data_IF_638448631589
#
_entry.id   IF_638448631589
#
_cell.length_a   1.000
_cell.length_b   1.000
_cell.length_c   1.000
_cell.angle_alpha   90.00
_cell.angle_beta   90.00
_cell.angle_gamma   90.00
#
_symmetry.space_group_name_H-M   'P 1'
#
loop_
_entity.id
_entity.type
_entity.pdbx_description
1 polymer ?
#
# COMPACT_ATOMS: atom_id res chain seq x y z
N UNK A 1 7.67 15.53 3.71
CA UNK A 1 8.09 14.96 2.82
C UNK A 1 9.18 14.24 2.91
N UNK A 2 10.62 14.99 3.34
CA UNK A 2 11.96 14.17 4.21
C UNK A 2 11.78 13.07 4.80
N UNK A 3 10.62 12.89 5.60
CA UNK A 3 10.49 11.97 6.28
C UNK A 3 9.93 10.30 5.44
N UNK A 4 9.71 10.45 3.94
CA UNK A 4 9.32 9.35 3.28
C UNK A 4 10.65 8.84 2.62
N UNK A 5 11.53 9.40 2.82
CA UNK A 5 13.35 8.99 2.30
C UNK A 5 13.79 8.78 3.27
N UNK A 6 13.83 9.46 4.23
CA UNK A 6 14.66 9.23 5.85
C UNK A 6 14.12 7.97 6.65
N UNK A 7 13.00 7.33 6.34
CA UNK A 7 12.27 6.51 7.23
C UNK A 7 13.72 4.87 7.11
N UNK A 8 13.71 4.89 5.77
CA UNK A 8 14.76 3.65 4.99
C UNK A 8 15.88 3.56 5.93
N UNK A 9 16.48 4.49 6.57
CA UNK A 9 17.33 5.12 7.59
C UNK A 9 17.37 4.13 9.18
N UNK A 10 16.07 3.95 9.26
CA UNK A 10 15.68 3.72 10.67
C UNK A 10 15.06 2.13 10.60
N UNK A 11 15.97 1.45 11.19
CA UNK A 11 15.68 -0.63 10.97
C UNK A 11 13.98 -0.84 11.34
N UNK A 12 13.79 -0.13 12.17
CA UNK A 12 11.74 -0.39 12.74
C UNK A 12 11.15 0.29 12.18
N UNK A 13 11.11 1.37 11.01
CA UNK A 13 10.42 2.32 9.67
C UNK A 13 10.61 1.29 8.80
N UNK A 14 11.49 0.32 8.67
CA UNK A 14 11.51 -0.73 7.24
C UNK A 14 11.22 -1.65 7.98
N UNK A 15 11.50 -2.37 8.70
CA UNK A 15 10.66 -3.62 9.34
C UNK A 15 8.85 -3.35 9.40
N UNK A 16 8.74 -1.93 9.78
CA UNK A 16 7.10 -1.88 9.83
C UNK A 16 6.58 -1.35 7.96
N UNK A 17 7.35 -1.32 7.37
CA UNK A 17 7.02 -1.15 6.16
C UNK A 17 7.07 -2.80 5.32
N UNK A 18 7.42 -3.17 5.93
CA UNK A 18 7.82 -4.93 5.02
C UNK A 18 6.71 -5.67 5.56
N UNK A 19 6.63 -5.52 7.16
CA UNK A 19 5.20 -6.03 7.70
C UNK A 19 4.02 -5.85 7.21
N UNK A 20 3.26 -4.38 6.81
CA UNK A 20 2.68 -3.63 5.88
C UNK A 20 2.65 -4.37 4.28
N UNK A 21 3.44 -4.40 4.04
CA UNK A 21 3.49 -5.09 2.71
C UNK A 21 3.21 -6.29 2.78
N UNK A 22 3.36 -7.43 3.82
CA UNK A 22 3.26 -8.67 3.78
C UNK A 22 1.62 -8.53 4.54
N UNK A 23 1.30 -7.69 4.98
CA UNK A 23 -0.18 -7.68 5.61
C UNK A 23 -1.19 -7.55 3.97
N UNK A 24 -1.15 -6.51 3.85
CA UNK A 24 -1.51 -5.83 2.61
C UNK A 24 -1.67 -7.11 1.15
N UNK A 25 -0.74 -7.67 0.89
CA UNK A 25 0.01 -8.67 0.02
C UNK A 25 -1.23 -9.79 0.45
N UNK A 26 -1.30 -10.43 1.79
CA UNK A 26 -1.73 -11.76 1.80
C UNK A 26 -3.35 -11.64 1.83
N UNK A 27 -3.36 -10.39 2.09
CA UNK A 27 -5.10 -10.01 2.17
C UNK A 27 -5.23 -9.62 0.58
N UNK A 28 -4.47 -9.50 -0.15
CA UNK A 28 -4.83 -9.20 -1.69
C UNK A 28 -5.33 -10.24 -2.53
N UNK A 29 -3.44 -11.30 -2.35
CA UNK A 29 -3.90 -12.29 -3.16
C UNK A 29 -4.64 -13.14 -3.06
N UNK A 30 -5.39 -13.94 -2.29
CA UNK A 30 -6.78 -14.68 -2.14
C UNK A 30 -7.67 -14.17 -2.82
N UNK A 31 -8.04 -12.76 -3.03
CA UNK A 31 -9.14 -12.37 -3.69
C UNK A 31 -8.44 -11.67 -5.17
N UNK A 32 -7.20 -12.27 -5.67
CA UNK A 32 -7.35 -11.89 -7.01
C UNK A 32 -8.21 -12.80 -8.45
N UNK A 33 -8.77 -13.98 -7.18
CA UNK A 33 -9.86 -14.60 -8.57
C UNK A 33 -10.83 -14.35 -8.49
N UNK A 34 -11.24 -13.46 -7.71
CA UNK A 34 -12.83 -12.82 -7.52
C UNK A 34 -12.65 -11.09 -8.63
N UNK A 35 -12.83 -11.81 -9.68
CA UNK A 35 -12.62 -10.16 -10.97
C UNK A 35 -14.18 -10.27 -10.75
N UNK A 36 -14.60 -8.40 -10.60
CA UNK A 36 -15.71 -8.24 -10.90
C UNK A 36 -16.03 -7.54 -12.32
N UNK A 37 -14.77 -7.29 -13.01
CA UNK A 37 -14.64 -6.95 -14.43
C UNK A 37 -13.59 -7.59 -15.12
N UNK A 38 -13.82 -8.20 -15.89
CA UNK A 38 -12.64 -8.82 -17.00
C UNK A 38 -11.72 -7.97 -17.47
N UNK A 39 -10.60 -7.95 -17.04
CA UNK A 39 -9.61 -6.96 -17.41
C UNK A 39 -9.46 -6.21 -16.65
N UNK A 40 -10.37 -5.27 -16.03
CA UNK A 40 -10.59 -3.96 -15.80
C UNK A 40 -10.45 -3.87 -14.00
N UNK A 41 -10.79 -4.59 -13.69
CA UNK A 41 -11.37 -4.83 -11.60
C UNK A 41 -11.60 -6.33 -11.25
N UNK A 42 -10.80 -6.47 -9.56
CA UNK A 42 -11.11 -7.39 -9.07
C UNK A 42 -11.80 -6.82 -7.57
N UNK A 43 -12.08 -8.10 -7.11
CA UNK A 43 -11.86 -7.35 -5.39
C UNK A 43 -11.43 -7.25 -5.06
N UNK A 44 -11.04 -6.28 -4.29
CA UNK A 44 -9.88 -5.78 -3.14
C UNK A 44 -9.99 -5.47 -1.67
N UNK A 45 -10.70 -5.84 -1.07
CA UNK A 45 -10.76 -5.76 0.72
C UNK A 45 -9.81 -5.43 1.10
N UNK A 46 -8.49 -5.57 0.64
CA UNK A 46 -7.21 -4.90 1.17
C UNK A 46 -6.93 -3.71 0.82
N UNK A 47 -7.73 -3.19 -0.43
CA UNK A 47 -7.53 -1.26 -0.82
C UNK A 47 -8.47 -0.65 0.82
N UNK A 48 -8.64 -1.16 1.95
CA UNK A 48 -9.14 -0.55 3.07
C UNK A 48 -8.24 -0.42 3.95
N UNK A 49 -6.78 -1.16 3.91
CA UNK A 49 -5.72 -1.18 4.34
C UNK A 49 -4.92 0.20 4.35
N UNK A 50 -4.64 0.59 3.20
CA UNK A 50 -3.56 1.77 2.79
C UNK A 50 -4.04 2.90 3.86
N UNK A 51 -4.90 3.68 4.41
CA UNK A 51 -5.37 4.56 4.89
C UNK A 51 -5.16 4.26 6.36
N UNK A 52 -5.79 2.95 7.10
CA UNK A 52 -5.73 2.55 8.29
C UNK A 52 -3.71 2.70 8.31
N UNK A 53 -3.18 1.61 7.40
CA UNK A 53 -1.47 1.95 7.57
C UNK A 53 -0.39 2.82 7.79
N UNK A 54 -1.27 3.91 6.55
CA UNK A 54 -0.58 5.05 6.77
C UNK A 54 -0.57 6.23 7.98
N UNK A 55 -2.39 6.19 8.54
CA UNK A 55 -2.39 6.70 9.94
C UNK A 55 -1.89 6.04 11.60
N UNK A 56 -1.56 4.66 11.07
CA UNK A 56 -0.83 4.17 12.13
C UNK A 56 0.51 4.18 12.36
N UNK A 57 1.26 3.70 11.08
CA UNK A 57 2.54 3.88 10.60
C UNK A 57 3.16 4.53 9.62
N UNK A 58 2.66 5.68 9.63
CA UNK A 58 2.97 6.71 8.34
C UNK A 58 3.60 6.45 7.80
N UNK A 59 4.97 7.16 7.22
CA UNK A 59 5.31 6.67 5.30
C UNK A 59 6.08 5.03 5.61
N UNK A 60 6.55 4.15 6.75
CA UNK A 60 6.09 3.17 6.47
C UNK A 60 5.02 2.36 6.44
N UNK A 61 3.80 2.75 6.75
CA UNK A 61 2.67 2.10 6.15
C UNK A 61 2.20 2.80 4.52
N UNK A 62 2.90 3.77 4.17
CA UNK A 62 2.62 4.43 2.46
C UNK A 62 3.38 3.43 1.94
N UNK A 63 4.39 3.34 2.43
CA UNK A 63 5.83 2.08 1.04
C UNK A 63 5.16 0.91 1.58
N UNK A 64 5.11 0.31 2.66
CA UNK A 64 4.10 -0.89 2.94
C UNK A 64 3.02 -1.31 1.84
N UNK A 65 1.78 -0.34 1.62
CA UNK A 65 0.66 -0.23 0.71
C UNK A 65 1.54 -0.28 -0.20
N UNK A 66 1.77 0.39 -1.06
CA UNK A 66 2.83 0.58 -2.20
C UNK A 66 3.32 -0.44 -2.97
N UNK A 67 4.13 -0.99 -1.98
CA UNK A 67 4.78 -2.89 -2.19
C UNK A 67 4.25 -3.65 -1.91
N UNK A 68 3.57 -3.63 -1.44
CA UNK A 68 1.95 -4.69 -1.32
C UNK A 68 1.44 -4.92 -2.65
N UNK A 69 0.75 -3.50 -2.76
CA UNK A 69 0.04 -4.19 -3.99
C UNK A 69 0.47 -4.20 -4.81
N UNK A 70 1.84 -3.89 -5.04
CA UNK A 70 2.29 -4.34 -6.64
C UNK A 70 3.13 -5.90 -6.04
N UNK A 71 3.21 -6.39 -5.17
CA UNK A 71 3.36 -7.79 -5.09
C UNK A 71 2.56 -8.81 -5.11
N UNK A 72 0.99 -8.20 -4.49
CA UNK A 72 -0.03 -8.72 -4.99
C UNK A 72 -0.19 -8.57 -6.55
N UNK A 73 -0.12 -7.52 -7.87
CA UNK A 73 -0.47 -7.43 -8.99
C UNK A 73 0.61 -8.59 -9.61
N UNK A 74 1.90 -8.87 -8.72
CA UNK A 74 2.64 -10.10 -9.29
C UNK A 74 1.99 -11.66 -9.60
N UNK A 75 0.69 -11.60 -8.97
CA UNK A 75 0.01 -12.97 -8.98
C UNK A 75 -1.32 -12.83 -9.45
N UNK A 76 -1.06 -12.16 -10.43
CA UNK A 76 -2.23 -12.32 -11.74
C UNK A 76 -2.94 -10.87 -12.47
N UNK A 77 -2.61 -9.87 -12.16
CA UNK A 77 -3.14 -8.53 -12.56
C UNK A 77 -1.70 -7.62 -12.82
N UNK A 78 -0.55 -8.11 -13.02
CA UNK A 78 0.88 -7.11 -13.15
C UNK A 78 0.43 -6.74 -15.10
N UNK A 79 0.73 -5.20 -15.05
CA UNK A 79 0.38 -4.38 -16.21
C UNK A 79 1.22 -3.06 -15.66
N UNK A 80 0.76 -2.07 -16.85
CA UNK A 80 1.21 -0.48 -17.02
C UNK A 80 0.26 -0.15 -15.81
N UNK A 81 -0.31 -0.57 -15.19
CA UNK A 81 -1.39 0.00 -14.29
C UNK A 81 -1.05 -0.30 -13.00
N UNK A 82 0.25 -1.25 -12.73
CA UNK A 82 0.48 -1.71 -11.75
C UNK A 82 1.54 -0.19 -11.21
N UNK A 83 1.89 0.52 -11.88
CA UNK A 83 2.71 1.84 -11.50
C UNK A 83 1.97 2.48 -10.80
N UNK A 84 0.22 2.93 -11.81
CA UNK A 84 -0.48 3.98 -10.97
C UNK A 84 -0.65 3.17 -9.84
N UNK A 85 -1.63 1.68 -9.80
CA UNK A 85 -1.25 1.30 -8.65
C UNK A 85 -0.31 1.35 -7.46
N UNK A 86 0.75 1.68 -7.67
CA UNK A 86 2.28 1.95 -6.72
C UNK A 86 1.56 2.92 -5.96
N UNK A 87 1.69 4.04 -7.08
CA UNK A 87 1.87 5.05 -6.34
C UNK A 87 0.25 5.57 -5.77
N UNK A 88 -0.83 5.53 -6.20
CA UNK A 88 -1.94 5.20 -6.25
C UNK A 88 -2.11 5.19 -4.54
N UNK A 89 -1.98 3.49 -4.45
CA UNK A 89 -1.38 3.22 -2.90
C UNK A 89 -0.67 3.59 -1.76
N UNK A 90 0.55 4.23 -2.42
CA UNK A 90 1.42 5.37 -1.96
C UNK A 90 0.88 6.42 -1.47
N UNK A 91 -0.21 7.24 -2.35
CA UNK A 91 -0.43 8.18 -2.00
C UNK A 91 -1.65 8.57 -0.85
N UNK A 92 -2.58 7.31 -1.63
CA UNK A 92 -3.88 6.97 -0.59
C UNK A 92 -3.63 6.90 1.06
N UNK A 93 -2.26 6.09 1.57
CA UNK A 93 -1.88 6.18 2.70
C UNK A 93 -1.03 6.99 3.40
N UNK A 94 -0.35 8.07 2.51
CA UNK A 94 0.01 9.08 2.88
C UNK A 94 -0.26 10.62 3.11
N UNK A 95 -0.89 10.77 2.29
CA UNK A 95 -2.03 12.04 2.37
C UNK A 95 -2.90 11.72 3.59
N UNK A 96 -3.87 11.07 4.13
CA UNK A 96 -4.32 10.60 5.54
C UNK A 96 -3.74 11.14 6.43
N UNK A 97 -1.90 10.58 6.68
CA UNK A 97 -1.23 10.87 7.43
C UNK A 97 -0.84 12.14 7.67
N UNK A 98 -0.53 12.67 6.39
CA UNK A 98 -0.32 13.85 6.53
C UNK A 98 -0.78 15.04 6.61
N UNK A 99 -2.27 14.67 6.39
CA UNK A 99 -3.72 15.62 6.84
C UNK A 99 -3.80 15.69 8.93
N UNK A 100 -3.90 14.11 9.02
CA UNK A 100 -3.73 13.93 10.26
C UNK A 100 -2.89 14.65 10.96
N UNK A 101 -1.59 14.70 10.92
CA UNK A 101 -0.41 15.07 11.65
C UNK A 101 -0.04 16.61 11.51
N UNK A 102 -0.87 17.42 10.54
CA UNK A 102 -0.39 18.82 10.33
C UNK A 102 -2.47 19.67 10.66
N UNK A 103 -3.65 19.19 10.74
CA UNK A 103 -4.95 19.72 11.07
C UNK A 103 -5.66 18.96 12.33
N UNK A 104 -4.91 17.88 12.76
CA UNK A 104 -5.55 17.17 14.59
C UNK A 104 -4.58 18.14 15.49
#
# INVERSE_FOLDING_TARGET
>A
MSEVFSMWKNMKMVVLAVLCAALYAALLIPFKGFVLIQGITEFRPASALPVAMGLLFGPAGAWGAAIGNLVGDFFGSLSAGSLFGFVGNFMFAYVPYKLWINLG
#
